data_IF_935228842110
#
_entry.id   IF_935228842110
#
_cell.length_a   1.000
_cell.length_b   1.000
_cell.length_c   1.000
_cell.angle_alpha   90.00
_cell.angle_beta   90.00
_cell.angle_gamma   90.00
#
_symmetry.space_group_name_H-M   'P 1'
#
loop_
_entity.id
_entity.type
_entity.pdbx_description
1 polymer ?
#
# COMPACT_ATOMS: atom_id res chain seq x y z
N UNK A 1 15.05 -4.87 0.38
CA UNK A 1 13.47 -5.51 0.18
C UNK A 1 12.56 -4.55 0.64
N UNK A 2 11.35 -4.20 -0.81
CA UNK A 2 10.44 -3.00 -0.25
C UNK A 2 8.88 -3.22 -0.42
N UNK A 3 8.24 -3.12 0.38
CA UNK A 3 7.02 -3.25 0.14
C UNK A 3 6.27 -1.83 0.00
N UNK A 4 5.50 -1.97 -1.30
CA UNK A 4 4.53 -0.62 -1.62
C UNK A 4 3.47 -0.87 -1.76
N UNK A 5 2.49 -0.21 -0.70
CA UNK A 5 1.37 -0.08 -0.76
C UNK A 5 0.59 0.97 -1.27
N UNK A 6 -0.47 0.64 -2.28
CA UNK A 6 -0.76 1.51 -3.77
C UNK A 6 -2.48 2.14 -2.99
N UNK A 7 -2.57 3.21 -3.02
CA UNK A 7 -4.02 3.32 -2.73
C UNK A 7 -4.78 3.91 -3.73
N UNK A 8 -5.52 3.47 -4.44
CA UNK A 8 -6.48 4.06 -5.87
C UNK A 8 -6.74 5.64 -5.72
N UNK A 9 -7.56 6.01 -4.86
CA UNK A 9 -7.09 7.28 -4.34
C UNK A 9 -6.51 7.96 -3.49
N UNK A 10 -6.37 9.35 -3.22
CA UNK A 10 -5.82 10.25 -2.17
C UNK A 10 -5.49 8.87 -0.92
N UNK A 11 -3.97 8.69 -0.53
CA UNK A 11 -3.58 8.04 1.08
C UNK A 11 -4.09 8.97 1.92
N UNK A 12 -4.44 8.31 2.40
CA UNK A 12 -5.21 8.52 4.48
C UNK A 12 -3.62 8.82 4.71
N UNK A 13 -3.89 10.31 5.51
CA UNK A 13 -2.75 11.05 6.35
C UNK A 13 -2.13 10.12 7.74
N UNK A 14 -2.34 9.19 8.23
CA UNK A 14 -1.90 8.15 9.04
C UNK A 14 -1.04 7.08 8.10
N UNK A 15 -1.16 6.94 7.01
CA UNK A 15 -0.29 6.35 5.94
C UNK A 15 0.91 7.56 5.50
N UNK A 16 0.20 8.06 5.11
CA UNK A 16 1.59 9.27 4.34
C UNK A 16 2.89 9.87 5.32
N UNK A 17 2.21 9.47 6.66
CA UNK A 17 2.98 9.82 7.85
C UNK A 17 4.34 8.56 8.29
N UNK A 18 3.65 7.73 7.80
CA UNK A 18 4.18 6.49 8.67
C UNK A 18 5.49 6.17 7.64
N UNK A 19 6.25 6.06 8.23
CA UNK A 19 7.86 6.34 7.96
C UNK A 19 8.53 5.02 8.48
N UNK A 20 8.79 3.67 7.62
CA UNK A 20 9.20 2.67 8.28
C UNK A 20 9.80 2.39 6.81
N UNK A 21 11.56 2.06 7.95
CA UNK A 21 12.31 1.50 6.20
C UNK A 21 11.76 0.34 5.56
N UNK A 22 11.88 0.34 4.40
CA UNK A 22 11.64 -0.58 3.27
C UNK A 22 10.01 -1.12 3.27
N UNK A 23 9.47 0.19 3.83
CA UNK A 23 7.65 0.71 3.53
C UNK A 23 7.57 1.65 2.24
N UNK A 24 7.05 1.71 1.47
CA UNK A 24 6.20 2.73 0.20
C UNK A 24 5.29 2.98 0.45
N UNK A 25 4.15 4.24 0.73
CA UNK A 25 3.15 4.55 0.34
C UNK A 25 3.00 5.00 -0.59
N UNK A 26 1.95 4.96 -1.69
CA UNK A 26 1.74 5.34 -2.85
C UNK A 26 0.02 5.61 -3.63
N UNK A 27 -0.30 6.65 -4.19
CA UNK A 27 -1.25 6.67 -4.64
C UNK A 27 -1.12 6.48 -6.22
N UNK A 28 -2.12 5.88 -6.97
CA UNK A 28 -2.41 5.59 -8.16
C UNK A 28 -3.01 6.55 -8.96
N UNK A 29 -4.01 7.63 -8.28
CA UNK A 29 -4.33 8.58 -8.59
C UNK A 29 -4.22 9.64 -10.17
N UNK A 30 -2.31 9.68 -9.99
CA UNK A 30 -2.09 9.74 -11.74
C UNK A 30 -1.44 8.99 -11.72
N UNK A 31 -1.64 7.85 -11.82
CA UNK A 31 -0.85 6.38 -12.31
C UNK A 31 -0.26 5.59 -11.84
N UNK A 32 0.00 4.51 -12.17
CA UNK A 32 0.47 3.12 -11.98
C UNK A 32 1.87 3.80 -11.67
N UNK A 33 2.59 3.12 -10.32
CA UNK A 33 3.90 3.74 -9.53
C UNK A 33 5.09 1.99 -10.73
N UNK A 34 6.05 2.41 -10.62
CA UNK A 34 6.84 1.14 -10.62
C UNK A 34 7.32 0.07 -9.63
N UNK A 35 6.77 -0.77 -9.88
CA UNK A 35 6.92 -1.56 -9.03
C UNK A 35 7.22 -3.51 -8.76
N UNK A 36 8.41 -2.76 -9.99
CA UNK A 36 9.15 -4.00 -10.28
C UNK A 36 10.30 -4.41 -9.27
N UNK A 37 10.58 -5.67 -9.15
CA UNK A 37 11.64 -5.69 -7.53
C UNK A 37 10.57 -5.77 -6.42
N UNK A 38 9.51 -5.25 -6.12
CA UNK A 38 9.10 -4.70 -5.07
C UNK A 38 7.89 -5.50 -4.60
N UNK A 39 7.81 -6.02 -3.43
CA UNK A 39 6.29 -6.90 -3.26
C UNK A 39 5.47 -5.66 -2.77
N UNK A 40 4.34 -5.71 -3.90
CA UNK A 40 3.40 -4.44 -4.02
C UNK A 40 1.51 -5.22 -3.84
N UNK A 41 0.87 -4.31 -2.67
CA UNK A 41 0.00 -4.50 -2.66
C UNK A 41 -0.97 -3.34 -3.03
N UNK A 42 -2.34 -3.33 -3.56
CA UNK A 42 -3.19 -2.45 -3.86
C UNK A 42 -4.54 -2.64 -2.75
N UNK A 43 -4.86 -1.12 -2.43
CA UNK A 43 -5.66 -1.12 -1.30
C UNK A 43 -7.15 -0.58 -1.68
N UNK A 44 -8.45 -1.02 -1.70
CA UNK A 44 -9.76 -0.79 -2.07
C UNK A 44 -9.78 -1.17 -3.72
N UNK A 45 -9.33 -1.35 -4.53
CA UNK A 45 -9.10 -1.39 -5.81
C UNK A 45 -8.80 -2.98 -6.08
N UNK A 46 -9.25 -3.32 -6.16
CA UNK A 46 -9.50 -5.36 -6.22
C UNK A 46 -9.39 -5.28 -8.04
N UNK A 47 -10.15 -4.48 -8.89
CA UNK A 47 -9.40 -4.47 -10.33
C UNK A 47 -8.71 -4.41 -10.57
N UNK A 48 -7.83 -2.98 -10.32
CA UNK A 48 -6.57 -2.86 -10.28
C UNK A 48 -5.31 -3.97 -10.05
N UNK A 49 -5.69 -4.29 -8.37
CA UNK A 49 -4.81 -5.37 -8.15
C UNK A 49 -4.84 -6.66 -9.24
N UNK A 50 -5.63 -7.43 -9.88
CA UNK A 50 -5.64 -8.11 -10.68
C UNK A 50 -4.80 -7.67 -12.01
N UNK A 51 -5.11 -6.18 -12.41
CA UNK A 51 -4.33 -6.16 -13.86
C UNK A 51 -3.11 -6.30 -13.44
N UNK A 52 -2.46 -5.92 -12.36
CA UNK A 52 -1.36 -5.05 -12.53
C UNK A 52 -0.53 -7.15 -11.74
N UNK A 53 -1.12 -7.96 -10.71
CA UNK A 53 -0.88 -9.41 -10.77
C UNK A 53 -0.24 -9.23 -9.35
N UNK A 54 -0.81 -8.08 -8.09
CA UNK A 54 -0.31 -8.28 -7.24
C UNK A 54 -1.39 -8.15 -5.78
N UNK A 55 -0.98 -8.24 -4.79
CA UNK A 55 -1.77 -8.77 -3.51
C UNK A 55 -2.87 -7.59 -3.26
N UNK A 56 -4.07 -7.60 -3.03
CA UNK A 56 -5.46 -6.86 -2.85
C UNK A 56 -5.52 -6.86 -1.53
N UNK A 57 -5.92 -5.58 -1.15
CA UNK A 57 -6.03 -5.45 0.58
C UNK A 57 -7.53 -4.54 0.38
N UNK A 58 -9.00 -5.15 0.80
CA UNK A 58 -9.75 -4.22 1.58
C UNK A 58 -9.36 -2.98 2.27
N UNK A 59 -10.12 -1.61 2.57
CA UNK A 59 -10.03 -1.09 3.86
C UNK A 59 -10.09 -0.99 4.85
N UNK A 60 -10.68 -2.13 4.84
CA UNK A 60 -10.57 -2.94 6.93
C UNK A 60 -9.18 -3.37 7.07
N UNK A 61 -8.89 -4.13 5.48
CA UNK A 61 -7.92 -5.18 6.30
C UNK A 61 -6.37 -4.67 6.18
N UNK A 62 -6.74 -3.14 5.05
CA UNK A 62 -5.26 -2.37 5.33
C UNK A 62 -5.15 -1.55 6.30
N UNK A 63 -6.88 -1.53 7.41
CA UNK A 63 -6.53 -0.66 8.98
C UNK A 63 -6.21 -1.85 9.65
N UNK A 64 -5.85 -2.88 9.87
CA UNK A 64 -5.44 -3.94 10.47
C UNK A 64 -3.96 -4.08 10.37
N UNK A 65 -3.39 -3.62 8.91
CA UNK A 65 -2.06 -4.02 8.33
C UNK A 65 -1.04 -2.74 8.91
N UNK A 66 -1.79 -1.74 9.09
CA UNK A 66 -1.61 -0.27 9.84
C UNK A 66 -1.05 -0.26 11.21
N UNK A 67 -2.21 -1.31 11.70
CA UNK A 67 -2.17 -1.32 13.17
C UNK A 67 -0.65 -2.39 13.16
N UNK A 68 -0.96 -3.38 12.35
CA UNK A 68 0.76 -4.13 12.90
C UNK A 68 2.17 -3.19 12.57
N UNK A 69 1.86 -2.79 11.52
CA UNK A 69 3.14 -2.12 11.14
C UNK A 69 3.57 -1.23 12.43
N UNK A 70 2.45 -0.40 12.45
CA UNK A 70 2.69 0.46 13.90
C UNK A 70 3.38 -0.11 15.07
N UNK A 71 2.53 -0.90 15.44
CA UNK A 71 2.98 -2.20 16.54
C UNK A 71 4.09 -2.68 16.35
N UNK A 72 4.58 -3.01 15.27
CA UNK A 72 6.06 -3.53 14.85
C UNK A 72 7.19 -2.47 15.26
N UNK A 73 7.02 -1.05 14.62
CA UNK A 73 8.05 -0.41 14.42
C UNK A 73 7.91 0.58 15.14
N UNK A 74 7.19 0.00 16.55
CA UNK A 74 7.57 0.32 17.82
C UNK A 74 8.46 0.07 19.08
#
# INVERSE_FOLDING_TARGET
MTLIVIFKGDIPQKWAQLKIEGLEVVSAKNGVPDIRGKFAVVVGDKELAEKLGVGFLTEEEAEEFFNFLVSYAS
#
